data_IF_757468346518
#
_entry.id   IF_757468346518
#
_cell.length_a   1.000
_cell.length_b   1.000
_cell.length_c   1.000
_cell.angle_alpha   90.00
_cell.angle_beta   90.00
_cell.angle_gamma   90.00
#
_symmetry.space_group_name_H-M   'P 1'
#
loop_
_entity.id
_entity.type
_entity.pdbx_description
1 polymer ?
#
# COMPACT_ATOMS: atom_id res chain seq x y z
N UNK A 1 -3.02 -9.72 25.26
CA UNK A 1 -4.27 -10.46 24.89
C UNK A 1 -5.51 -9.53 24.55
N UNK A 2 -5.56 -8.54 23.84
CA UNK A 2 -6.99 -7.87 23.32
C UNK A 2 -7.87 -8.08 22.64
N UNK A 3 -8.64 -8.68 22.96
CA UNK A 3 -9.96 -8.88 21.61
C UNK A 3 -10.78 -8.11 21.74
N UNK A 4 -10.78 -7.03 20.30
CA UNK A 4 -11.72 -6.28 20.02
C UNK A 4 -12.71 -6.58 19.56
N UNK A 5 -14.06 -6.25 19.81
CA UNK A 5 -15.77 -6.95 19.74
C UNK A 5 -15.79 -5.65 18.39
N UNK A 6 -16.43 -6.44 17.45
CA UNK A 6 -16.86 -5.22 16.22
C UNK A 6 -17.98 -4.98 16.80
N UNK A 7 -19.17 -3.68 17.25
CA UNK A 7 -20.26 -3.12 17.59
C UNK A 7 -21.50 -3.74 16.22
N UNK A 8 -22.67 -3.67 17.44
CA UNK A 8 -23.78 -4.43 16.69
C UNK A 8 -24.26 -3.42 15.19
N UNK A 9 -24.30 -4.47 14.01
CA UNK A 9 -25.08 -3.73 12.79
C UNK A 9 -24.36 -4.52 11.52
N UNK A 10 -23.98 -5.68 11.33
CA UNK A 10 -23.03 -5.97 10.69
C UNK A 10 -23.87 -7.28 10.96
N UNK A 11 -25.00 -8.03 9.54
CA UNK A 11 -25.59 -9.40 9.98
C UNK A 11 -24.61 -10.39 9.25
N UNK A 12 -23.29 -10.55 8.70
CA UNK A 12 -22.67 -11.66 8.45
C UNK A 12 -22.17 -12.42 9.60
N UNK A 13 -22.45 -13.62 9.97
CA UNK A 13 -22.14 -14.24 10.32
C UNK A 13 -19.92 -14.87 10.27
N UNK A 14 -19.70 -14.39 8.99
CA UNK A 14 -18.37 -14.02 8.94
C UNK A 14 -17.28 -13.31 9.75
N UNK A 15 -17.18 -13.45 10.87
CA UNK A 15 -15.87 -12.79 11.51
C UNK A 15 -14.55 -13.25 10.66
N UNK A 16 -13.98 -12.12 10.33
CA UNK A 16 -12.78 -11.58 10.03
C UNK A 16 -11.80 -11.86 11.14
N UNK A 17 -10.99 -12.70 11.35
CA UNK A 17 -10.13 -12.96 12.57
C UNK A 17 -8.74 -12.81 11.91
N UNK A 18 -8.18 -11.29 12.43
CA UNK A 18 -6.41 -10.98 12.56
C UNK A 18 -6.02 -10.89 13.52
N UNK A 19 -4.59 -11.38 13.67
CA UNK A 19 -4.05 -11.84 14.67
C UNK A 19 -2.95 -11.11 14.11
N UNK A 20 -2.04 -10.20 14.93
CA UNK A 20 -0.04 -10.15 15.00
C UNK A 20 0.56 -11.10 15.72
N UNK A 21 2.21 -10.84 15.82
CA UNK A 21 3.10 -11.40 15.54
C UNK A 21 4.19 -10.58 15.31
N UNK A 22 5.06 -10.25 16.74
CA UNK A 22 6.31 -8.99 15.76
C UNK A 22 5.17 -8.39 14.86
N UNK A 23 6.31 -7.72 14.42
CA UNK A 23 5.90 -6.60 13.07
C UNK A 23 4.84 -7.60 11.84
N UNK A 24 4.85 -8.72 11.90
CA UNK A 24 4.05 -9.46 10.80
C UNK A 24 2.58 -9.59 11.69
N UNK A 25 1.68 -9.51 10.65
CA UNK A 25 0.18 -10.14 10.98
C UNK A 25 -0.19 -11.17 9.69
N UNK A 26 -1.00 -12.25 10.33
CA UNK A 26 -1.98 -13.27 9.84
C UNK A 26 -3.77 -12.54 9.69
N UNK A 27 -4.56 -12.87 8.91
CA UNK A 27 -5.70 -13.01 8.56
C UNK A 27 -7.03 -13.83 8.07
N UNK A 28 -7.80 -14.26 8.67
CA UNK A 28 -8.79 -14.99 7.74
C UNK A 28 -10.23 -14.80 7.86
N UNK A 29 -10.70 -14.36 6.37
CA UNK A 29 -12.30 -14.08 6.31
C UNK A 29 -13.19 -14.97 6.56
N UNK A 30 -13.35 -15.72 7.17
CA UNK A 30 -14.37 -16.97 7.47
C UNK A 30 -14.84 -18.01 6.44
N UNK A 31 -15.76 -18.23 6.06
CA UNK A 31 -16.33 -19.12 4.67
C UNK A 31 -15.96 -18.20 3.28
N UNK A 32 -15.54 -17.24 3.34
CA UNK A 32 -15.17 -16.59 1.82
C UNK A 32 -13.82 -17.78 1.00
N UNK A 33 -13.48 -18.27 1.80
CA UNK A 33 -12.08 -19.14 1.34
C UNK A 33 -10.56 -17.93 1.24
N UNK A 34 -11.03 -16.20 1.54
CA UNK A 34 -9.55 -15.72 1.59
C UNK A 34 -8.88 -15.83 3.06
N UNK A 35 -7.59 -15.75 2.50
CA UNK A 35 -6.61 -15.55 3.86
C UNK A 35 -5.19 -15.50 3.58
N UNK A 36 -4.68 -14.50 4.65
CA UNK A 36 -3.16 -14.50 4.58
C UNK A 36 -2.06 -14.55 5.81
N UNK A 37 -1.09 -14.59 5.78
CA UNK A 37 -0.05 -15.03 6.38
C UNK A 37 1.37 -14.15 6.11
N UNK A 38 1.63 -13.13 7.06
CA UNK A 38 2.94 -12.53 7.29
C UNK A 38 3.89 -13.10 8.42
N UNK A 39 4.97 -13.44 8.14
CA UNK A 39 5.96 -13.91 8.81
C UNK A 39 6.07 -12.86 9.98
N UNK A 40 6.64 -13.03 11.09
CA UNK A 40 6.89 -12.11 12.33
C UNK A 40 7.69 -11.21 12.20
N UNK A 41 8.93 -11.12 11.31
CA UNK A 41 9.69 -10.41 11.05
C UNK A 41 9.88 -9.47 9.52
N UNK A 42 8.22 -10.03 9.20
CA UNK A 42 8.13 -9.16 7.42
C UNK A 42 9.02 -10.17 6.31
N UNK A 43 9.60 -11.12 6.42
CA UNK A 43 10.45 -11.33 5.70
C UNK A 43 9.49 -12.45 4.79
N UNK A 44 8.39 -12.76 4.40
CA UNK A 44 7.39 -13.63 3.65
C UNK A 44 6.17 -12.62 3.94
N UNK A 45 5.12 -12.51 3.17
CA UNK A 45 3.80 -12.15 3.49
C UNK A 45 3.26 -13.41 1.62
N UNK A 46 2.16 -14.51 2.11
CA UNK A 46 1.62 -15.33 1.88
C UNK A 46 0.13 -14.43 1.74
N UNK A 47 -0.65 -14.35 0.90
CA UNK A 47 -2.47 -14.95 0.79
C UNK A 47 -2.36 -15.66 -0.56
N UNK A 48 -3.26 -16.01 0.55
CA UNK A 48 -4.07 -17.76 0.17
C UNK A 48 -5.76 -17.56 -0.38
N UNK A 49 -5.84 -17.64 -1.45
CA UNK A 49 -7.18 -18.22 -2.28
C UNK A 49 -7.87 -19.04 -2.54
N UNK A 50 -8.95 -19.67 -1.93
CA UNK A 50 -9.71 -20.88 -1.80
C UNK A 50 -11.03 -21.12 -2.11
N UNK A 51 -11.50 -19.63 -3.17
CA UNK A 51 -12.91 -19.19 -3.06
C UNK A 51 -13.89 -19.62 -4.08
N UNK A 52 -14.73 -20.86 -3.62
CA UNK A 52 -15.83 -21.55 -4.21
C UNK A 52 -17.18 -20.53 -5.00
N UNK A 53 -16.65 -19.44 -4.69
CA UNK A 53 -17.42 -18.62 -6.00
C UNK A 53 -17.06 -17.12 -5.67
N UNK A 54 -16.20 -16.48 -6.57
CA UNK A 54 -16.28 -16.81 -8.04
C UNK A 54 -15.47 -17.65 -8.56
N UNK A 55 -15.35 -18.95 -7.80
CA UNK A 55 -13.85 -20.18 -7.83
C UNK A 55 -12.61 -19.70 -8.55
N UNK A 56 -12.43 -18.57 -7.39
CA UNK A 56 -10.69 -18.15 -7.83
C UNK A 56 -10.15 -18.83 -6.64
N UNK A 57 -8.82 -19.07 -7.38
CA UNK A 57 -8.15 -20.59 -6.46
C UNK A 57 -6.76 -19.87 -6.84
N UNK A 58 -5.52 -19.67 -5.93
CA UNK A 58 -4.23 -19.99 -5.99
C UNK A 58 -3.54 -18.83 -4.84
N UNK A 59 -2.56 -18.57 -4.60
CA UNK A 59 -1.63 -18.43 -3.57
C UNK A 59 -0.44 -17.73 -4.24
N UNK A 60 -0.67 -16.17 -3.61
CA UNK A 60 0.76 -15.01 -3.73
C UNK A 60 1.03 -15.30 -2.80
N UNK A 61 2.61 -15.11 -3.10
CA UNK A 61 3.97 -15.18 -2.08
C UNK A 61 4.62 -14.43 -2.18
N UNK A 62 4.83 -12.79 -1.55
CA UNK A 62 5.52 -11.91 -1.48
C UNK A 62 6.85 -12.41 -0.91
N UNK A 63 8.03 -12.27 -1.00
CA UNK A 63 9.52 -12.54 0.23
C UNK A 63 9.97 -11.41 0.09
N UNK A 64 10.25 -10.58 1.31
CA UNK A 64 11.56 -9.28 1.65
C UNK A 64 12.57 -9.59 0.74
N UNK A 65 12.89 -8.10 0.53
CA UNK A 65 14.33 -7.69 -0.32
C UNK A 65 15.31 -7.63 0.77
N UNK A 66 14.51 -7.26 2.09
CA UNK A 66 15.48 -7.48 3.35
C UNK A 66 15.46 -8.70 3.58
N UNK A 67 16.92 -9.19 3.35
CA UNK A 67 17.66 -11.04 3.57
C UNK A 67 16.71 -11.86 3.06
N UNK A 68 17.51 -12.76 2.47
CA UNK A 68 17.25 -13.69 1.76
C UNK A 68 17.31 -15.11 2.04
N UNK A 69 16.18 -15.92 1.18
CA UNK A 69 16.33 -17.25 0.59
C UNK A 69 15.53 -17.51 0.20
N UNK A 70 15.82 -18.90 -1.07
CA UNK A 70 14.90 -19.27 -1.93
C UNK A 70 14.19 -20.39 -1.93
N UNK A 71 13.17 -20.87 -2.73
CA UNK A 71 12.84 -22.31 -3.20
C UNK A 71 11.88 -22.61 -3.59
N UNK A 72 11.25 -23.36 -4.68
CA UNK A 72 9.96 -23.86 -4.81
C UNK A 72 8.88 -25.24 -4.67
N UNK A 73 7.50 -25.17 -4.80
CA UNK A 73 6.67 -24.76 -6.50
C UNK A 73 5.31 -25.04 -6.01
N UNK A 74 4.65 -25.06 -7.01
CA UNK A 74 4.54 -25.92 -7.71
C UNK A 74 2.85 -25.13 -9.04
N UNK A 75 2.87 -25.62 -9.65
CA UNK A 75 1.47 -25.34 -11.00
C UNK A 75 0.65 -24.06 -10.39
N UNK A 76 1.06 -22.44 -10.67
CA UNK A 76 0.34 -21.66 -10.49
C UNK A 76 0.90 -20.72 -11.72
N UNK A 77 0.38 -19.72 -12.24
CA UNK A 77 0.56 -18.82 -13.37
C UNK A 77 2.20 -18.11 -12.30
N UNK A 78 3.20 -18.49 -12.55
CA UNK A 78 4.18 -18.29 -11.96
C UNK A 78 5.02 -16.71 -12.55
N UNK A 79 5.02 -15.22 -12.20
CA UNK A 79 5.30 -14.12 -12.30
C UNK A 79 6.59 -14.34 -11.33
N UNK A 80 7.44 -13.51 -12.11
CA UNK A 80 8.60 -12.97 -10.88
C UNK A 80 8.69 -11.68 -10.98
N UNK A 81 8.44 -10.65 -10.20
CA UNK A 81 8.69 -9.16 -10.61
C UNK A 81 9.02 -8.81 -8.88
N UNK A 82 8.53 -7.41 -8.60
CA UNK A 82 8.84 -6.46 -7.46
C UNK A 82 7.16 -6.21 -6.84
N UNK A 83 7.20 -6.50 -5.70
CA UNK A 83 5.88 -6.20 -5.25
C UNK A 83 5.75 -4.97 -3.82
N UNK A 84 4.89 -4.50 -3.19
CA UNK A 84 4.62 -3.89 -1.76
C UNK A 84 3.45 -4.60 -1.20
N UNK A 85 3.17 -4.06 -0.18
CA UNK A 85 2.27 -4.26 0.78
C UNK A 85 1.99 -3.26 1.53
N UNK A 86 1.31 -2.43 1.73
CA UNK A 86 0.49 -1.45 2.72
C UNK A 86 -0.18 -1.95 3.71
N UNK A 87 -0.35 -1.66 5.00
CA UNK A 87 -0.93 -1.82 5.98
C UNK A 87 -1.66 -0.35 6.69
N UNK A 88 -2.73 0.02 6.34
CA UNK A 88 -3.29 1.12 7.24
C UNK A 88 -4.40 0.56 8.02
N UNK A 89 -4.63 1.29 8.76
CA UNK A 89 -5.93 1.20 9.60
C UNK A 89 -5.62 2.73 10.30
N UNK A 90 -7.26 2.92 11.19
CA UNK A 90 -7.92 3.92 11.50
C UNK A 90 -8.55 3.71 12.70
N UNK A 91 -8.87 4.59 13.10
CA UNK A 91 -10.60 4.64 14.52
C UNK A 91 -11.75 4.85 13.85
N UNK A 92 -11.49 5.97 13.08
CA UNK A 92 -12.92 6.74 12.03
C UNK A 92 -12.82 6.15 10.53
N UNK A 93 -14.13 6.42 10.25
CA UNK A 93 -14.31 6.14 8.38
C UNK A 93 -13.31 7.20 7.50
N UNK A 94 -12.44 6.26 6.72
CA UNK A 94 -11.69 7.30 5.93
C UNK A 94 -12.34 8.18 4.85
N UNK A 95 -13.65 8.03 4.81
CA UNK A 95 -14.60 9.03 3.70
C UNK A 95 -14.95 10.29 4.73
N UNK A 96 -14.52 10.09 5.85
CA UNK A 96 -14.98 11.67 6.99
C UNK A 96 -13.83 12.20 7.01
N UNK A 97 -12.97 11.35 7.31
CA UNK A 97 -11.09 11.58 7.19
C UNK A 97 -10.77 12.77 6.49
N UNK A 98 -10.49 11.76 4.95
CA UNK A 98 -9.79 12.03 4.05
C UNK A 98 -10.43 12.95 2.92
N UNK A 99 -10.39 14.40 2.52
CA UNK A 99 -11.02 15.07 1.21
C UNK A 99 -10.06 14.51 -0.15
N UNK A 100 -8.80 14.39 -0.34
CA UNK A 100 -8.25 13.55 -0.86
C UNK A 100 -6.94 13.02 -0.92
N UNK A 101 -6.75 12.01 -1.20
CA UNK A 101 -5.48 11.34 -1.52
C UNK A 101 -5.00 10.46 -2.48
N UNK A 102 -3.71 10.98 -2.82
CA UNK A 102 -2.43 10.58 -3.66
C UNK A 102 -1.70 9.56 -3.28
N UNK A 103 -1.49 8.17 -3.46
CA UNK A 103 -0.88 7.32 -2.84
C UNK A 103 -0.44 6.67 -4.31
N UNK A 104 1.56 6.22 -4.40
CA UNK A 104 1.37 5.71 -5.53
C UNK A 104 3.14 4.44 -5.01
N UNK A 105 3.32 3.44 -5.75
CA UNK A 105 4.69 2.55 -5.05
C UNK A 105 5.13 2.41 -6.95
N UNK A 106 6.69 2.88 -7.19
CA UNK A 106 7.33 2.81 -8.35
C UNK A 106 8.56 2.43 -8.04
N UNK A 107 9.64 2.32 -9.14
CA UNK A 107 10.90 1.95 -9.38
C UNK A 107 11.28 2.86 -10.03
N UNK A 108 12.88 3.99 -10.05
CA UNK A 108 12.73 4.75 -10.65
C UNK A 108 14.96 4.33 -10.65
N UNK A 109 15.00 3.48 -11.64
CA UNK A 109 16.32 3.27 -12.06
C UNK A 109 16.64 2.32 -10.42
N UNK A 110 18.01 2.38 -9.59
CA UNK A 110 17.97 1.79 -8.67
C UNK A 110 16.95 1.97 -7.26
N UNK A 111 16.35 3.24 -7.47
CA UNK A 111 15.73 3.49 -6.10
C UNK A 111 13.87 2.81 -6.57
N UNK A 112 13.78 1.80 -5.62
CA UNK A 112 12.17 1.85 -4.80
C UNK A 112 11.68 3.13 -4.04
N UNK A 113 10.21 3.44 -4.35
CA UNK A 113 9.64 4.66 -3.69
C UNK A 113 8.09 3.85 -3.20
N UNK A 114 8.01 4.40 -2.21
CA UNK A 114 6.49 4.00 -2.06
C UNK A 114 6.13 5.54 -1.23
N UNK A 115 5.30 6.25 -1.20
CA UNK A 115 4.56 7.40 -0.77
C UNK A 115 2.79 7.92 -0.76
N UNK A 116 2.34 8.60 0.20
CA UNK A 116 1.37 9.22 -0.14
C UNK A 116 1.52 11.03 0.83
N UNK A 117 0.45 11.37 0.00
CA UNK A 117 -0.18 12.75 -0.15
C UNK A 117 -1.66 12.57 0.51
N UNK A 118 -1.78 13.17 1.94
CA UNK A 118 -3.32 13.11 1.71
C UNK A 118 -3.98 14.58 2.36
N UNK A 119 -4.49 15.11 1.74
CA UNK A 119 -5.48 15.87 2.79
C UNK A 119 -6.67 15.73 3.38
N UNK A 120 -6.66 16.14 4.55
CA UNK A 120 -7.40 15.66 5.23
C UNK A 120 -8.89 17.09 5.17
N UNK A 121 -10.19 16.56 5.64
CA UNK A 121 -11.46 17.12 5.36
C UNK A 121 -11.04 18.85 5.81
N UNK A 122 -10.17 18.57 6.79
CA UNK A 122 -10.30 20.39 7.62
C UNK A 122 -8.96 21.33 6.51
N UNK A 123 -8.40 20.47 5.62
CA UNK A 123 -7.31 21.13 4.57
C UNK A 123 -6.16 20.70 5.41
N UNK A 124 -5.93 20.47 6.06
CA UNK A 124 -4.34 19.52 7.12
C UNK A 124 -3.29 18.96 5.90
N UNK A 125 -2.49 18.81 5.22
CA UNK A 125 -1.45 17.62 4.51
C UNK A 125 -1.22 16.92 5.18
N UNK A 126 -1.27 15.46 4.96
CA UNK A 126 -0.59 14.34 5.84
C UNK A 126 0.24 13.54 4.65
N UNK A 127 1.30 13.56 5.27
CA UNK A 127 2.23 12.86 4.37
C UNK A 127 3.13 11.54 4.97
N UNK A 128 3.12 10.62 3.83
CA UNK A 128 4.24 9.22 4.47
C UNK A 128 4.94 8.90 3.26
N UNK A 129 5.79 8.21 3.88
CA UNK A 129 6.66 7.42 2.61
C UNK A 129 8.10 7.19 2.76
N UNK A 130 8.88 6.16 1.99
CA UNK A 130 10.48 6.38 1.76
C UNK A 130 10.63 6.33 0.47
N UNK A 131 12.20 6.39 0.16
CA UNK A 131 12.91 6.20 -0.79
C UNK A 131 13.87 5.30 -0.13
N UNK A 132 14.19 4.22 -1.28
CA UNK A 132 15.18 2.92 -1.17
C UNK A 132 15.95 3.10 -2.24
N UNK A 133 17.66 3.45 -2.09
CA UNK A 133 18.55 2.89 -3.16
C UNK A 133 19.15 1.09 -2.71
N UNK A 134 19.30 0.27 -4.16
CA UNK A 134 19.58 -0.58 -3.89
C UNK A 134 19.32 -1.85 -3.38
N UNK A 135 18.12 -1.45 -2.29
CA UNK A 135 17.01 -1.77 -1.08
C UNK A 135 18.19 -1.45 0.49
N UNK A 136 18.54 -0.38 0.12
CA UNK A 136 19.11 0.51 1.58
C UNK A 136 17.86 1.72 1.70
N UNK A 137 17.33 1.71 2.78
CA UNK A 137 16.96 3.03 3.20
C UNK A 137 17.24 4.69 3.10
N UNK A 138 17.11 5.24 2.02
CA UNK A 138 17.98 6.17 2.05
C UNK A 138 17.14 7.93 2.46
N UNK A 139 15.98 7.78 2.62
CA UNK A 139 15.00 8.40 3.74
C UNK A 139 13.57 7.78 4.06
N UNK A 140 13.03 8.57 4.88
CA UNK A 140 11.55 7.70 5.72
C UNK A 140 11.14 9.29 5.81
N UNK A 141 10.53 9.19 5.74
CA UNK A 141 9.38 10.75 5.59
C UNK A 141 9.08 11.34 6.83
N UNK A 142 8.99 12.78 7.01
CA UNK A 142 8.76 13.55 8.21
C UNK A 142 7.32 14.23 7.50
N UNK A 143 7.14 15.48 8.16
CA UNK A 143 5.93 16.50 8.28
C UNK A 143 6.67 17.27 6.86
N UNK A 144 5.93 16.79 6.00
CA UNK A 144 6.57 18.28 4.72
C UNK A 144 7.28 17.60 3.71
N UNK A 145 8.18 16.68 3.63
CA UNK A 145 8.71 15.99 3.14
C UNK A 145 8.29 15.20 1.81
N UNK A 146 7.38 14.99 1.41
CA UNK A 146 6.66 15.01 0.22
C UNK A 146 5.73 15.95 -0.16
N UNK A 147 5.99 16.05 -1.48
CA UNK A 147 4.36 17.01 -2.03
C UNK A 147 4.53 15.91 -3.19
N UNK A 148 3.41 15.40 -3.37
CA UNK A 148 2.80 15.38 -4.90
C UNK A 148 1.58 16.23 -5.60
N UNK A 149 1.75 16.61 -6.62
CA UNK A 149 0.33 18.27 -7.38
C UNK A 149 0.31 17.02 -8.28
N UNK A 150 -0.62 17.21 -9.20
CA UNK A 150 -1.06 16.59 -10.51
C UNK A 150 -0.48 17.30 -11.51
N UNK A 151 -0.28 17.26 -12.54
CA UNK A 151 0.17 18.31 -14.06
C UNK A 151 -0.70 17.52 -15.30
N UNK A 152 -1.17 18.89 -16.28
CA UNK A 152 -1.32 18.56 -17.54
C UNK A 152 -3.10 18.49 -17.31
N UNK A 153 -3.80 18.22 -18.43
CA UNK A 153 -5.37 18.02 -18.58
C UNK A 153 -5.44 17.65 -17.23
N UNK A 154 -7.14 18.06 -16.92
CA UNK A 154 -7.16 17.57 -15.60
C UNK A 154 -6.66 17.99 -14.02
N UNK A 155 -5.33 18.62 -13.76
CA UNK A 155 -4.58 19.02 -12.83
C UNK A 155 -5.05 19.48 -11.76
N UNK A 156 -6.36 19.79 -11.38
CA UNK A 156 -7.20 20.36 -10.40
C UNK A 156 -6.49 19.78 -8.69
N UNK A 157 -6.27 21.01 -8.35
CA UNK A 157 -5.78 20.26 -6.89
C UNK A 157 -6.79 21.85 -5.49
N UNK A 158 -6.97 20.72 -4.57
CA UNK A 158 -7.36 19.34 -4.27
C UNK A 158 -8.62 19.19 -5.78
N UNK A 159 -8.54 17.48 -6.04
CA UNK A 159 -9.69 17.15 -6.79
C UNK A 159 -10.64 17.22 -6.14
N UNK A 160 -12.00 17.28 -6.93
CA UNK A 160 -12.84 17.30 -6.88
C UNK A 160 -13.40 15.53 -7.42
N UNK A 161 -15.14 15.68 -7.15
CA UNK A 161 -16.21 14.26 -7.97
C UNK A 161 -16.30 14.30 -8.79
N UNK A 162 -15.98 15.59 -9.67
CA UNK A 162 -16.03 16.07 -11.04
C UNK A 162 -14.78 15.76 -11.92
N UNK A 163 -13.22 15.79 -11.23
CA UNK A 163 -12.21 16.23 -11.89
C UNK A 163 -11.87 14.88 -12.49
N UNK A 164 -11.32 15.14 -13.90
CA UNK A 164 -10.73 14.28 -14.70
C UNK A 164 -9.88 13.57 -13.84
N UNK A 165 -8.94 12.38 -14.96
CA UNK A 165 -7.78 11.43 -14.82
C UNK A 165 -6.64 12.75 -15.33
N UNK A 166 -5.84 13.19 -14.65
CA UNK A 166 -4.56 13.95 -14.99
C UNK A 166 -3.86 13.21 -15.56
N UNK A 167 -2.90 13.92 -16.66
CA UNK A 167 -1.70 13.79 -17.49
C UNK A 167 -0.83 12.95 -16.49
N UNK A 168 -0.63 13.19 -15.21
CA UNK A 168 0.50 12.47 -14.39
C UNK A 168 0.47 13.11 -13.22
N UNK A 169 1.45 13.08 -12.58
CA UNK A 169 1.85 13.56 -11.06
C UNK A 169 3.64 14.11 -11.42
N UNK A 170 3.80 15.06 -10.62
CA UNK A 170 4.82 15.61 -10.30
C UNK A 170 5.05 15.02 -8.15
N UNK A 171 5.97 13.86 -8.38
CA UNK A 171 6.10 13.88 -6.76
C UNK A 171 7.56 14.48 -6.64
N UNK A 172 8.21 15.14 -5.54
CA UNK A 172 9.26 15.74 -4.94
C UNK A 172 9.11 15.03 -3.25
N UNK A 173 10.33 14.42 -3.23
CA UNK A 173 10.49 13.42 -1.39
C UNK A 173 11.81 14.52 -1.33
N UNK A 174 12.20 14.87 -0.24
CA UNK A 174 12.96 15.71 0.11
C UNK A 174 14.21 14.17 1.53
N UNK A 175 15.28 14.31 0.48
CA UNK A 175 16.31 13.02 1.34
C UNK A 175 17.22 14.08 2.01
N UNK A 176 16.82 15.26 2.65
CA UNK A 176 17.65 15.92 3.78
C UNK A 176 19.32 16.35 3.00
N UNK A 177 20.04 16.16 3.32
CA UNK A 177 21.38 16.81 3.50
C UNK A 177 21.85 15.94 1.74
N UNK A 178 20.62 14.52 1.08
CA UNK A 178 20.98 14.38 -0.35
C UNK A 178 20.17 14.97 -1.31
N UNK A 179 19.83 15.73 -0.42
CA UNK A 179 18.63 17.06 -1.46
C UNK A 179 17.49 16.29 -1.79
N UNK A 180 16.71 16.61 -3.08
CA UNK A 180 15.31 16.40 -3.08
C UNK A 180 15.47 15.67 -4.42
N UNK A 181 14.64 14.47 -4.56
CA UNK A 181 14.25 13.53 -5.14
C UNK A 181 13.21 14.01 -5.94
N UNK A 182 13.18 14.18 -7.03
CA UNK A 182 12.31 14.69 -8.13
C UNK A 182 11.73 13.83 -8.99
N UNK A 183 10.02 13.54 -9.59
CA UNK A 183 9.57 12.57 -10.23
C UNK A 183 8.56 12.73 -11.11
N UNK A 184 8.81 12.55 -11.87
CA UNK A 184 7.12 12.73 -12.89
C UNK A 184 6.98 11.63 -13.43
N UNK A 185 5.78 10.85 -12.93
CA UNK A 185 4.59 9.93 -13.06
C UNK A 185 3.66 10.35 -14.51
N UNK A 186 3.66 9.88 -15.65
CA UNK A 186 2.83 10.11 -16.30
C UNK A 186 1.61 8.89 -16.62
N UNK A 187 0.75 8.85 -16.68
CA UNK A 187 -0.06 8.17 -17.01
C UNK A 187 -0.16 7.61 -18.60
N UNK A 188 0.30 5.96 -18.29
CA UNK A 188 0.31 5.34 -19.74
C UNK A 188 -1.02 5.12 -20.18
N UNK A 189 -1.58 5.07 -21.68
CA UNK A 189 -2.46 4.53 -21.87
C UNK A 189 -2.49 3.25 -22.30
N UNK A 190 -3.10 1.66 -22.45
CA UNK A 190 -3.33 0.88 -21.97
C UNK A 190 -4.25 0.05 -23.42
#
# INVERSE_FOLDING_TARGET
MFNYVVPLGNTSTDIAAIITAGDGASGVWGETGFSFAGAPHVSSHTVNIDSPSPAIFGTVTMKSRCHQRYQHQRHSFTFTGLGYHDKNWGDEPFIDAVQSWYWDHGRVGPYSIVWFDALETSGNEYVSGYVADDDQIVAVCSAGSVVVRPYGANSEYPPTVSSGVPEGFIIVIDLWDAGLFNITATTEAI
#
